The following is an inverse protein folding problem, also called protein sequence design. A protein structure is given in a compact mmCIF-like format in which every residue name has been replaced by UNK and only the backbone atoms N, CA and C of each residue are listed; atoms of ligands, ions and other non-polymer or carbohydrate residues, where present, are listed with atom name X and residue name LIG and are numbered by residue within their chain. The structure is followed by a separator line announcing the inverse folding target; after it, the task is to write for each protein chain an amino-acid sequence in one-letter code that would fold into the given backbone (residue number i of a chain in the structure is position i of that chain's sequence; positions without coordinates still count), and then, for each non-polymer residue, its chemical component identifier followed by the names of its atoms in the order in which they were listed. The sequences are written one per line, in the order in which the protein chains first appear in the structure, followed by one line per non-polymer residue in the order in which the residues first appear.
data_IF_057936848773
#
_entry.id   IF_057936848773
#
_cell.length_a   1.000
_cell.length_b   1.000
_cell.length_c   1.000
_cell.angle_alpha   90.00
_cell.angle_beta   90.00
_cell.angle_gamma   90.00
#
_symmetry.space_group_name_H-M   'P 1'
#
loop_
_entity.id
_entity.type
_entity.pdbx_description
1 polymer ?
#
# COMPACT_ATOMS: atom_id res chain seq x y z
N UNK A 1 15.79 0.60 -4.04
CA UNK A 1 15.93 2.25 -4.29
C UNK A 1 16.96 2.06 -5.64
N UNK A 2 16.62 2.74 -6.67
CA UNK A 2 17.90 3.01 -7.78
C UNK A 2 18.62 4.45 -7.69
N UNK A 3 17.91 5.75 -7.42
CA UNK A 3 18.03 7.07 -7.70
C UNK A 3 17.35 7.67 -6.60
N UNK A 4 18.02 8.99 -6.40
CA UNK A 4 17.10 10.19 -5.15
C UNK A 4 17.68 11.33 -6.47
N UNK A 5 16.73 12.28 -5.92
CA UNK A 5 16.96 13.51 -6.22
C UNK A 5 16.34 14.47 -5.23
N UNK A 6 17.36 15.49 -4.89
CA UNK A 6 17.49 16.48 -3.92
C UNK A 6 17.02 17.92 -4.34
N UNK A 7 16.04 18.49 -3.87
CA UNK A 7 15.75 20.08 -4.14
C UNK A 7 15.81 20.83 -2.82
N UNK A 8 16.74 21.82 -2.96
CA UNK A 8 17.10 23.10 -1.41
C UNK A 8 16.30 21.85 -0.43
N UNK A 9 17.62 21.24 -0.13
CA UNK A 9 17.55 20.27 1.21
C UNK A 9 18.87 21.01 1.66
N UNK A 10 18.62 21.85 3.13
CA UNK A 10 20.10 21.80 3.47
C UNK A 10 21.16 22.46 2.71
N UNK A 11 22.19 22.19 2.98
CA UNK A 11 23.23 23.11 1.99
C UNK A 11 22.87 22.32 0.82
N UNK A 12 22.06 21.58 0.27
CA UNK A 12 21.76 20.99 -1.30
C UNK A 12 21.06 21.87 -2.06
N UNK A 13 21.51 22.67 -2.84
CA UNK A 13 20.65 23.60 -3.63
C UNK A 13 19.59 22.28 -4.49
N UNK A 14 20.46 21.96 -5.60
CA UNK A 14 20.05 20.76 -6.55
C UNK A 14 20.99 19.26 -6.64
N UNK A 15 20.80 18.25 -7.04
CA UNK A 15 21.49 17.54 -6.32
C UNK A 15 20.62 15.72 -6.84
N UNK A 16 21.25 14.94 -7.94
CA UNK A 16 21.13 13.46 -7.75
C UNK A 16 22.16 12.26 -7.53
N UNK A 17 21.81 11.51 -7.08
CA UNK A 17 22.37 10.19 -6.96
C UNK A 17 21.87 9.24 -7.48
N UNK A 18 22.37 8.01 -7.96
CA UNK A 18 22.47 6.82 -8.40
C UNK A 18 22.63 5.56 -7.38
N UNK A 19 21.56 5.43 -6.74
CA UNK A 19 21.81 4.04 -5.43
C UNK A 19 21.39 2.72 -5.72
N UNK A 20 21.42 2.42 -7.34
CA UNK A 20 21.61 0.85 -7.77
C UNK A 20 22.55 0.17 -7.16
N UNK A 21 23.59 0.11 -6.81
CA UNK A 21 24.87 -1.01 -6.19
C UNK A 21 24.51 -0.75 -5.17
N UNK A 22 24.72 -2.06 -4.39
CA UNK A 22 24.39 -2.60 -3.23
C UNK A 22 25.16 -1.70 -1.78
N UNK A 23 26.43 -1.65 -2.26
CA UNK A 23 27.32 -1.15 -0.95
C UNK A 23 27.77 0.55 -1.97
N UNK A 24 27.37 1.58 -1.37
CA UNK A 24 27.73 2.63 -1.96
C UNK A 24 28.85 3.56 -1.16
N UNK A 25 29.64 4.42 -1.56
CA UNK A 25 30.61 5.08 -0.51
C UNK A 25 30.38 6.61 -1.04
N UNK A 26 29.99 7.37 0.06
CA UNK A 26 29.74 8.82 -0.14
C UNK A 26 30.75 9.22 0.08
N UNK A 27 32.15 9.81 -0.67
CA UNK A 27 33.55 10.47 -0.79
C UNK A 27 32.76 11.80 -1.37
N UNK A 28 34.21 12.69 -0.57
CA UNK A 28 34.10 14.08 -0.51
C UNK A 28 34.50 15.02 0.36
N UNK A 29 35.23 16.45 -0.22
CA UNK A 29 35.35 17.02 1.13
C UNK A 29 34.71 17.37 1.97
N UNK A 30 35.83 17.70 3.16
CA UNK A 30 34.52 18.01 4.24
C UNK A 30 33.53 19.63 3.78
N UNK A 31 32.09 19.48 4.22
CA UNK A 31 31.36 20.38 4.27
C UNK A 31 30.65 20.04 2.45
N UNK A 32 30.55 19.08 1.80
CA UNK A 32 30.20 18.63 0.63
C UNK A 32 28.91 18.26 0.39
N UNK A 33 28.14 18.27 1.74
CA UNK A 33 27.10 18.24 1.83
C UNK A 33 26.54 16.72 2.29
N UNK A 34 27.50 15.65 2.33
CA UNK A 34 27.46 14.27 2.48
C UNK A 34 26.43 14.15 3.70
N UNK A 35 26.37 14.25 4.82
CA UNK A 35 25.62 14.34 6.01
C UNK A 35 24.40 14.95 5.25
N UNK A 36 24.03 15.80 5.03
CA UNK A 36 22.84 16.69 4.38
C UNK A 36 21.98 15.60 3.22
N UNK A 37 22.66 15.01 2.52
CA UNK A 37 22.24 13.91 1.79
C UNK A 37 21.77 12.46 2.67
N UNK A 38 22.61 12.10 3.38
CA UNK A 38 21.98 11.50 4.19
C UNK A 38 20.64 11.41 5.17
N UNK A 39 20.59 12.48 5.94
CA UNK A 39 19.45 13.30 6.23
C UNK A 39 18.09 13.54 5.05
N UNK A 40 18.30 14.13 3.81
CA UNK A 40 17.50 14.33 3.06
C UNK A 40 16.70 12.51 2.54
N UNK A 41 17.69 11.32 2.81
CA UNK A 41 17.10 10.35 2.82
C UNK A 41 16.34 9.56 3.72
N UNK A 42 16.97 9.82 5.46
CA UNK A 42 16.38 10.20 6.22
C UNK A 42 14.48 10.34 6.23
N UNK A 43 14.46 11.45 6.16
CA UNK A 43 13.71 12.28 5.78
C UNK A 43 12.99 12.13 4.46
N UNK A 44 13.27 11.27 3.45
CA UNK A 44 12.37 11.03 2.23
C UNK A 44 11.60 9.57 3.24
N UNK A 45 12.42 8.48 3.95
CA UNK A 45 11.53 7.19 4.80
C UNK A 45 10.79 7.61 5.70
N UNK A 46 10.59 9.08 6.63
CA UNK A 46 10.74 9.29 7.95
C UNK A 46 8.50 8.98 7.91
N UNK A 47 8.09 8.79 8.55
CA UNK A 47 6.80 9.29 8.20
C UNK A 47 6.34 9.96 9.49
N UNK A 48 5.28 11.04 9.01
CA UNK A 48 5.32 12.11 9.57
C UNK A 48 6.52 13.67 10.05
N UNK A 49 7.56 13.23 9.74
CA UNK A 49 8.80 14.31 9.96
C UNK A 49 8.17 15.51 8.72
N UNK A 50 8.44 16.97 9.20
CA UNK A 50 8.21 18.25 8.68
C UNK A 50 9.78 18.68 8.53
N UNK A 51 9.92 19.44 7.17
CA UNK A 51 11.38 19.91 7.25
C UNK A 51 11.37 20.99 7.41
N UNK A 52 11.66 21.63 8.78
CA UNK A 52 11.86 22.83 9.04
C UNK A 52 12.38 24.27 8.26
N UNK A 53 11.91 25.21 8.02
CA UNK A 53 12.50 26.13 7.69
C UNK A 53 14.11 26.42 7.58
N UNK A 54 14.62 26.03 9.26
CA UNK A 54 16.38 26.21 9.44
C UNK A 54 17.06 25.30 8.57
N UNK A 55 16.32 23.96 7.42
CA UNK A 55 16.97 22.94 7.04
C UNK A 55 16.27 22.78 5.66
N UNK A 56 15.83 24.25 4.73
CA UNK A 56 15.54 24.52 3.73
C UNK A 56 16.89 25.08 3.28
N UNK A 57 17.56 25.09 2.13
CA UNK A 57 18.28 25.80 1.06
C UNK A 57 17.76 26.97 1.29
N UNK A 58 19.12 27.58 2.13
CA UNK A 58 19.42 29.29 1.99
C UNK A 58 19.93 30.43 0.48
N UNK A 59 19.85 29.34 -0.23
CA UNK A 59 20.24 29.77 -1.56
C UNK A 59 19.21 29.60 -2.61
N UNK A 60 18.29 28.95 -2.36
CA UNK A 60 17.04 29.02 -2.80
C UNK A 60 15.97 29.90 -2.38
N UNK A 61 14.69 29.64 -3.54
CA UNK A 61 13.83 30.05 -2.50
C UNK A 61 12.70 28.55 -2.29
N UNK A 62 12.48 27.74 -1.29
CA UNK A 62 11.86 26.67 -1.13
C UNK A 62 10.30 26.84 -0.29
N UNK A 63 9.21 26.49 -1.19
CA UNK A 63 7.64 27.29 -1.04
C UNK A 63 7.68 25.63 -0.47
N UNK A 64 6.48 25.82 0.62
CA UNK A 64 5.67 24.49 1.63
C UNK A 64 5.36 23.14 0.13
N UNK A 65 4.98 23.75 -1.06
CA UNK A 65 4.56 22.66 -1.55
C UNK A 65 5.84 22.33 -2.47
N UNK A 66 6.64 22.74 -2.36
CA UNK A 66 8.29 21.98 -3.15
C UNK A 66 8.59 21.02 -3.21
N UNK A 67 8.68 19.87 -3.98
CA UNK A 67 8.71 18.99 -3.57
C UNK A 67 10.38 18.87 -3.57
N UNK A 68 11.16 18.63 -2.26
CA UNK A 68 12.47 18.66 -1.87
C UNK A 68 13.39 17.19 -1.93
N UNK A 69 12.68 16.26 -2.22
CA UNK A 69 13.19 14.94 -1.66
C UNK A 69 12.40 13.82 -2.88
N UNK A 70 12.68 12.83 -3.79
CA UNK A 70 12.39 12.45 -4.52
C UNK A 70 12.97 10.93 -4.73
N UNK A 71 12.77 9.37 -4.24
CA UNK A 71 13.34 8.73 -4.46
C UNK A 71 13.02 7.78 -5.18
N UNK A 72 13.70 7.09 -5.97
CA UNK A 72 13.22 5.88 -7.19
C UNK A 72 13.10 4.26 -6.90
N UNK A 73 12.10 3.69 -6.79
CA UNK A 73 12.36 2.22 -6.41
C UNK A 73 11.91 1.31 -7.86
N UNK A 74 12.56 0.45 -7.54
CA UNK A 74 12.17 -0.49 -8.63
C UNK A 74 11.75 -1.78 -7.80
N UNK A 75 10.71 -2.40 -8.31
CA UNK A 75 10.39 -3.45 -7.88
C UNK A 75 11.25 -4.84 -8.04
N UNK A 76 11.29 -5.90 -7.19
CA UNK A 76 12.21 -7.03 -7.48
C UNK A 76 10.56 -8.08 -8.31
N UNK A 77 10.92 -9.48 -8.71
CA UNK A 77 9.95 -10.20 -8.78
C UNK A 77 9.41 -10.73 -7.88
N UNK A 78 9.75 -11.15 -6.80
CA UNK A 78 8.66 -11.13 -5.53
C UNK A 78 7.70 -10.27 -5.02
N UNK A 79 8.56 -8.83 -4.91
CA UNK A 79 7.78 -7.72 -4.45
C UNK A 79 6.41 -7.72 -5.97
N UNK A 80 6.63 -7.55 -7.15
CA UNK A 80 5.63 -7.63 -8.20
C UNK A 80 5.09 -8.82 -8.15
N UNK A 81 5.03 -10.02 -7.91
CA UNK A 81 4.32 -11.30 -7.75
C UNK A 81 3.47 -10.73 -6.62
N UNK A 82 3.34 -9.99 -5.79
CA UNK A 82 2.71 -9.85 -4.56
C UNK A 82 1.34 -9.11 -4.66
N UNK A 83 1.32 -8.54 -6.29
CA UNK A 83 0.36 -7.92 -6.65
C UNK A 83 -0.43 -8.59 -7.72
N UNK A 84 0.04 -9.82 -8.33
CA UNK A 84 -1.02 -10.72 -9.55
C UNK A 84 -2.25 -11.40 -8.53
N UNK A 85 -2.23 -10.93 -7.39
CA UNK A 85 -4.21 -11.34 -7.69
C UNK A 85 -5.10 -10.03 -7.28
N UNK A 86 -4.28 -8.65 -7.47
CA UNK A 86 -4.95 -7.40 -7.41
C UNK A 86 -5.60 -6.89 -9.04
N UNK A 87 -5.66 -8.14 -9.78
CA UNK A 87 -6.30 -7.83 -11.30
C UNK A 87 -5.99 -7.25 -11.65
N UNK A 88 -4.54 -6.65 -12.18
CA UNK A 88 -4.28 -5.17 -12.71
C UNK A 88 -4.10 -5.10 -13.91
N UNK A 89 -3.74 -4.56 -14.69
CA UNK A 89 -3.93 -4.42 -16.11
C UNK A 89 -2.47 -4.87 -16.86
N UNK A 90 -1.82 -4.22 -15.85
CA UNK A 90 -0.07 -4.17 -16.01
C UNK A 90 0.31 -4.27 -14.14
N UNK A 91 1.34 -5.25 -13.88
CA UNK A 91 1.52 -5.07 -12.83
C UNK A 91 2.74 -3.99 -12.52
N UNK A 92 2.79 -3.51 -10.88
CA UNK A 92 3.56 -2.16 -10.92
C UNK A 92 4.83 -2.96 -10.98
N UNK A 93 5.95 -1.90 -11.72
CA UNK A 93 7.18 -1.79 -11.62
C UNK A 93 8.27 -1.30 -10.98
N UNK A 94 7.63 0.16 -10.95
CA UNK A 94 8.68 1.23 -9.99
C UNK A 94 7.45 2.27 -9.37
N UNK A 95 8.09 2.89 -8.14
CA UNK A 95 7.53 3.76 -7.71
C UNK A 95 8.40 4.91 -7.33
N UNK A 96 7.63 6.43 -7.12
CA UNK A 96 8.17 7.25 -7.28
C UNK A 96 7.92 7.90 -5.57
N UNK A 97 8.37 8.17 -4.92
CA UNK A 97 7.99 8.11 -3.39
C UNK A 97 9.05 9.46 -3.46
N UNK A 98 8.01 10.92 -3.02
CA UNK A 98 8.23 12.49 -2.89
C UNK A 98 7.10 12.89 -1.82
N UNK A 99 8.63 13.83 -1.36
CA UNK A 99 8.29 14.58 -0.48
C UNK A 99 8.69 15.83 -0.79
N UNK A 100 7.45 16.81 0.35
CA UNK A 100 7.01 18.36 -0.30
C UNK A 100 7.65 19.34 0.93
N UNK A 101 8.05 20.03 1.18
CA UNK A 101 9.05 20.94 1.80
C UNK A 101 7.93 21.22 3.22
N UNK A 102 6.63 21.83 3.34
CA UNK A 102 5.85 21.66 4.46
C UNK A 102 4.83 20.46 4.27
N UNK A 103 5.04 19.38 3.94
CA UNK A 103 3.92 18.78 4.21
C UNK A 103 4.50 17.67 4.96
N UNK A 104 4.15 16.65 5.59
CA UNK A 104 4.19 15.85 6.86
C UNK A 104 4.26 14.31 5.54
N UNK A 105 2.53 14.57 4.60
CA UNK A 105 2.44 13.38 3.56
C UNK A 105 3.48 13.24 2.66
N UNK A 106 3.64 12.07 2.62
CA UNK A 106 4.32 11.44 1.10
C UNK A 106 3.54 11.32 -0.06
N UNK A 107 4.20 11.55 -1.03
CA UNK A 107 3.67 11.10 -2.22
C UNK A 107 3.94 10.44 -3.07
N UNK A 108 3.10 9.60 -3.77
CA UNK A 108 3.45 8.30 -4.40
C UNK A 108 3.02 8.17 -5.91
N UNK A 109 3.83 7.74 -6.50
CA UNK A 109 3.51 7.86 -8.02
C UNK A 109 3.79 6.06 -8.26
N UNK A 110 2.85 5.33 -9.10
CA UNK A 110 3.26 3.91 -9.01
C UNK A 110 3.37 4.05 -10.63
N UNK A 111 4.35 3.18 -10.77
CA UNK A 111 4.21 2.98 -12.53
C UNK A 111 4.96 1.54 -12.93
N UNK A 112 3.88 0.88 -14.08
CA UNK A 112 2.56 1.61 -14.52
C UNK A 112 1.48 1.65 -13.48
N UNK A 113 0.55 2.64 -13.92
CA UNK A 113 -0.52 3.39 -13.06
C UNK A 113 -1.49 1.92 -12.64
N UNK A 114 -1.66 1.55 -11.30
CA UNK A 114 -2.34 0.56 -10.94
C UNK A 114 -3.54 0.37 -11.50
N UNK A 115 -4.32 0.26 -12.66
CA UNK A 115 -5.40 0.07 -13.83
C UNK A 115 -5.86 -1.00 -13.65
N UNK A 116 -7.20 -1.32 -13.27
CA UNK A 116 -8.34 -2.50 -12.99
C UNK A 116 -7.83 -3.48 -14.54
N UNK A 117 -7.74 -4.77 -14.38
CA UNK A 117 -7.67 -5.35 -15.79
C UNK A 117 -8.79 -5.48 -16.38
N UNK A 118 -8.40 -4.97 -17.86
CA UNK A 118 -9.85 -4.58 -19.29
C UNK A 118 -10.14 -6.21 -19.71
N UNK A 119 -9.41 -7.39 -19.86
CA UNK A 119 -9.75 -8.56 -19.68
C UNK A 119 -11.04 -9.25 -18.73
N UNK A 120 -10.63 -8.24 -17.26
CA UNK A 120 -11.93 -9.27 -16.39
C UNK A 120 -12.81 -8.05 -16.50
N UNK A 121 -12.79 -6.54 -16.97
CA UNK A 121 -14.38 -6.09 -16.86
C UNK A 121 -14.98 -6.80 -18.24
N UNK A 122 -14.16 -6.52 -19.63
CA UNK A 122 -14.47 -7.55 -20.79
C UNK A 122 -15.61 -8.69 -19.94
N UNK A 123 -14.57 -9.29 -19.67
CA UNK A 123 -15.09 -11.41 -19.02
C UNK A 123 -16.48 -10.90 -17.76
N UNK A 124 -16.71 -9.79 -17.13
CA UNK A 124 -17.63 -9.45 -16.31
C UNK A 124 -19.03 -9.09 -17.34
N UNK A 125 -18.74 -7.93 -17.63
CA UNK A 125 -19.05 -7.52 -18.85
C UNK A 125 -20.55 -8.57 -19.93
N UNK A 126 -19.33 -9.45 -20.54
CA UNK A 126 -19.97 -10.61 -21.31
C UNK A 126 -21.00 -11.78 -21.04
N UNK A 127 -19.86 -12.10 -19.56
CA UNK A 127 -20.93 -12.86 -18.64
C UNK A 127 -22.38 -11.91 -18.21
N UNK A 128 -22.20 -11.16 -17.73
CA UNK A 128 -23.44 -10.01 -17.40
C UNK A 128 -24.60 -10.20 -18.63
N UNK A 129 -24.01 -9.75 -19.61
CA UNK A 129 -24.54 -9.72 -21.00
C UNK A 129 -25.20 -10.82 -21.88
N UNK A 130 -24.50 -12.11 -21.31
CA UNK A 130 -25.54 -13.69 -21.44
C UNK A 130 -26.02 -13.93 -20.62
N UNK A 131 -26.15 -13.40 -19.57
CA UNK A 131 -27.64 -13.79 -18.86
C UNK A 131 -28.61 -12.99 -18.67
N UNK A 132 -28.53 -12.20 -19.70
CA UNK A 132 -29.64 -10.84 -19.18
C UNK A 132 -29.75 -10.45 -20.78
N UNK A 133 -30.39 -11.65 -21.50
CA UNK A 133 -31.10 -11.27 -23.31
C UNK A 133 -32.43 -10.79 -22.64
N UNK A 134 -32.86 -9.49 -23.59
CA UNK A 134 -34.66 -9.27 -23.73
C UNK A 134 -35.38 -10.39 -23.52
N UNK A 135 -35.10 -11.80 -24.24
CA UNK A 135 -36.09 -12.50 -23.66
C UNK A 135 -35.61 -13.72 -22.76
N UNK A 136 -34.74 -13.54 -22.08
CA UNK A 136 -34.52 -14.50 -20.82
C UNK A 136 -34.67 -13.11 -19.31
N UNK A 137 -35.57 -12.58 -19.49
CA UNK A 137 -35.81 -11.78 -17.96
C UNK A 137 -37.04 -12.70 -17.81
N UNK A 138 -36.55 -13.43 -16.46
CA UNK A 138 -37.44 -14.97 -16.04
C UNK A 138 -38.72 -14.24 -15.85
N UNK A 139 -39.65 -15.18 -15.81
CA UNK A 139 -40.83 -14.69 -15.48
C UNK A 139 -40.68 -14.98 -13.68
N UNK A 140 -40.89 -13.39 -12.83
CA UNK A 140 -40.54 -13.17 -11.59
C UNK A 140 -41.37 -13.96 -11.02
N UNK A 141 -41.43 -14.95 -10.20
CA UNK A 141 -42.31 -15.85 -9.71
C UNK A 141 -43.47 -16.03 -10.01
N UNK A 142 -44.54 -16.78 -9.80
CA UNK A 142 -46.06 -16.39 -10.55
C UNK A 142 -46.65 -14.89 -10.32
N UNK A 143 -47.28 -14.93 -11.45
CA UNK A 143 -47.99 -13.61 -12.04
C UNK A 143 -49.44 -13.76 -10.89
N UNK A 144 -49.73 -14.53 -10.29
CA UNK A 144 -51.29 -14.81 -10.29
C UNK A 144 -51.37 -14.24 -9.03
N UNK A 145 -50.34 -13.72 -8.24
CA UNK A 145 -50.45 -12.85 -6.75
C UNK A 145 -50.00 -11.55 -6.73
N UNK A 146 -49.78 -10.73 -7.81
CA UNK A 146 -49.02 -9.49 -7.93
C UNK A 146 -50.39 -8.72 -7.92
N UNK A 147 -50.15 -7.79 -6.82
CA UNK A 147 -51.33 -6.66 -7.25
C UNK A 147 -51.12 -5.26 -8.77
N UNK A 148 -51.24 -4.18 -8.80
CA UNK A 148 -51.49 -3.60 -9.95
C UNK A 148 -50.12 -2.87 -9.78
N UNK A 149 -49.99 -2.43 -8.57
CA UNK A 149 -48.64 -1.74 -8.28
C UNK A 149 -47.07 -2.17 -8.57
N UNK A 150 -47.23 -3.83 -7.77
CA UNK A 150 -46.37 -4.49 -8.16
C UNK A 150 -46.00 -4.79 -9.80
N UNK A 151 -47.24 -4.85 -10.43
CA UNK A 151 -46.90 -4.96 -11.88
C UNK A 151 -46.94 -4.37 -12.46
N UNK A 152 -46.63 -2.78 -12.05
CA UNK A 152 -46.34 -1.20 -12.67
C UNK A 152 -44.67 -1.09 -12.20
N UNK A 153 -44.76 -1.99 -11.10
CA UNK A 153 -42.98 -1.05 -10.44
C UNK A 153 -42.66 -2.54 -11.34
N UNK A 154 -42.37 -3.75 -11.26
CA UNK A 154 -42.09 -5.04 -12.44
C UNK A 154 -42.10 -4.49 -13.55
N UNK A 155 -43.23 -3.42 -14.59
CA UNK A 155 -42.69 -3.49 -15.85
C UNK A 155 -41.61 -2.56 -15.67
N UNK A 156 -41.45 -1.12 -14.81
CA UNK A 156 -40.20 -0.09 -14.55
C UNK A 156 -39.33 -0.85 -14.63
N UNK A 157 -39.18 -1.08 -13.55
CA UNK A 157 -37.99 -2.49 -13.70
C UNK A 157 -37.30 -3.28 -14.03
N UNK A 158 -38.04 -3.75 -15.01
CA UNK A 158 -37.94 -4.47 -16.59
C UNK A 158 -37.28 -3.68 -17.81
N UNK A 159 -37.93 -2.58 -17.69
CA UNK A 159 -37.81 -1.75 -18.63
C UNK A 159 -36.78 -0.48 -18.34
N UNK A 160 -35.85 -0.15 -16.89
CA UNK A 160 -34.78 0.40 -16.51
C UNK A 160 -33.79 -1.14 -16.86
N UNK A 161 -33.71 -2.53 -16.84
CA UNK A 161 -32.99 -3.26 -16.56
C UNK A 161 -33.00 -3.58 -18.19
N UNK A 162 -33.28 -3.12 -19.05
CA UNK A 162 -33.21 -3.28 -20.88
C UNK A 162 -32.10 -2.50 -21.18
N UNK A 163 -32.66 -1.20 -20.55
CA UNK A 163 -31.83 0.19 -20.72
C UNK A 163 -30.40 0.25 -20.21
N UNK A 164 -30.27 -0.35 -19.38
CA UNK A 164 -29.01 -0.29 -18.42
C UNK A 164 -28.40 -2.12 -19.46
N UNK A 165 -28.97 -2.68 -20.35
CA UNK A 165 -28.43 -3.91 -20.98
C UNK A 165 -27.64 -3.58 -21.84
N UNK A 166 -28.17 -2.41 -22.74
CA UNK A 166 -28.35 -1.92 -23.84
C UNK A 166 -26.81 -0.66 -24.05
N UNK A 167 -27.43 -0.23 -22.51
CA UNK A 167 -25.99 0.79 -22.22
C UNK A 167 -24.85 0.30 -22.05
N UNK A 168 -24.72 -1.33 -21.43
CA UNK A 168 -23.66 -1.78 -21.14
C UNK A 168 -23.44 -2.42 -22.49
N UNK A 169 -23.73 -2.76 -23.69
CA UNK A 169 -23.68 -3.41 -24.52
C UNK A 169 -22.66 -1.97 -25.57
N UNK A 170 -23.24 -0.97 -25.40
CA UNK A 170 -22.59 0.44 -26.28
C UNK A 170 -21.60 0.37 -25.39
N UNK A 171 -20.96 0.66 -24.60
CA UNK A 171 -19.98 0.50 -23.56
C UNK A 171 -19.13 -0.74 -23.82
N UNK A 172 -19.83 -1.94 -23.81
CA UNK A 172 -18.58 -3.29 -24.59
C UNK A 172 -18.31 -3.05 -26.27
N UNK A 173 -18.96 -2.92 -26.73
CA UNK A 173 -18.75 -2.04 -28.41
C UNK A 173 -17.81 -1.29 -28.76
N UNK A 174 -17.49 0.15 -27.06
CA UNK A 174 -17.16 1.08 -27.60
C UNK A 174 -15.18 0.64 -27.28
N UNK A 175 -15.14 -0.01 -26.09
CA UNK A 175 -13.51 -0.72 -26.08
C UNK A 175 -13.21 0.34 -24.30
N UNK A 176 -14.31 0.99 -24.13
CA UNK A 176 -13.89 1.91 -22.96
C UNK A 176 -14.52 1.96 -22.04
N UNK A 177 -14.19 0.25 -21.64
CA UNK A 177 -15.63 -0.29 -20.44
C UNK A 177 -14.82 0.29 -19.15
N UNK A 178 -13.64 0.47 -18.62
CA UNK A 178 -13.21 1.04 -18.09
C UNK A 178 -13.60 2.89 -17.47
N UNK A 179 -14.01 3.34 -18.55
CA UNK A 179 -14.35 4.54 -17.99
C UNK A 179 -15.72 5.28 -18.46
N UNK A 180 -16.69 4.63 -19.00
CA UNK A 180 -17.38 4.46 -19.13
C UNK A 180 -18.49 3.68 -18.18
N UNK A 181 -18.18 2.69 -17.76
CA UNK A 181 -18.86 1.84 -16.88
C UNK A 181 -19.33 2.37 -15.19
N UNK A 182 -18.39 3.24 -15.08
CA UNK A 182 -18.71 3.64 -13.70
C UNK A 182 -19.53 4.83 -13.57
N UNK A 183 -19.76 5.53 -14.26
CA UNK A 183 -21.23 6.36 -15.07
C UNK A 183 -22.67 5.26 -14.77
N UNK A 184 -22.39 4.34 -15.03
CA UNK A 184 -23.86 3.35 -14.96
C UNK A 184 -24.10 2.67 -13.23
N UNK A 185 -23.62 2.94 -12.02
CA UNK A 185 -23.11 2.65 -10.84
C UNK A 185 -24.38 3.07 -10.06
N UNK A 186 -25.18 4.25 -10.28
CA UNK A 186 -26.23 4.27 -9.28
C UNK A 186 -27.92 3.94 -10.44
N UNK A 187 -27.58 3.85 -11.61
CA UNK A 187 -28.87 2.91 -12.20
C UNK A 187 -28.67 1.44 -11.90
N UNK A 188 -27.23 1.19 -12.30
CA UNK A 188 -27.14 -0.91 -11.51
C UNK A 188 -27.88 -1.11 -10.27
N UNK A 189 -27.29 0.04 -9.53
CA UNK A 189 -27.62 -0.49 -8.05
C UNK A 189 -28.85 -0.05 -7.62
N UNK A 190 -29.85 0.71 -8.35
CA UNK A 190 -31.28 1.10 -8.37
C UNK A 190 -31.38 -0.07 -9.19
N UNK A 191 -31.51 -0.51 -10.11
CA UNK A 191 -32.07 -1.96 -10.76
C UNK A 191 -32.15 -3.09 -9.79
N UNK A 192 -30.71 -3.35 -9.21
CA UNK A 192 -30.35 -4.47 -8.06
C UNK A 192 -31.29 -3.93 -7.22
N UNK A 193 -31.14 -3.25 -5.92
CA UNK A 193 -32.63 -2.86 -4.96
C UNK A 193 -33.77 -2.53 -5.03
N UNK A 194 -34.07 -2.23 -6.60
CA UNK A 194 -36.00 -2.22 -7.06
C UNK A 194 -35.83 -3.84 -7.60
N UNK A 195 -34.73 -4.69 -8.10
CA UNK A 195 -35.45 -6.16 -8.02
C UNK A 195 -35.36 -6.99 -7.40
N UNK A 196 -35.33 -6.59 -5.54
CA UNK A 196 -34.53 -7.90 -4.76
C UNK A 196 -36.25 -8.26 -4.19
N UNK A 197 -37.31 -7.88 -4.29
CA UNK A 197 -38.82 -8.37 -3.98
C UNK A 197 -38.86 -9.35 -5.11
N UNK A 198 -38.54 -8.92 -6.35
CA UNK A 198 -39.49 -9.92 -7.43
C UNK A 198 -38.70 -11.39 -7.57
N UNK A 199 -37.07 -11.51 -6.65
CA UNK A 199 -36.50 -12.79 -6.41
C UNK A 199 -35.51 -12.93 -7.89
N UNK A 200 -34.57 -11.85 -8.45
CA UNK A 200 -33.81 -12.57 -9.42
C UNK A 200 -32.68 -14.02 -9.34
N UNK A 201 -33.35 -14.67 -10.23
CA UNK A 201 -32.07 -15.50 -9.98
C UNK A 201 -30.85 -15.62 -9.08
N UNK A 202 -30.12 -16.18 -8.49
CA UNK A 202 -29.06 -16.52 -7.87
C UNK A 202 -27.97 -16.32 -8.90
N UNK A 203 -27.89 -16.68 -10.12
CA UNK A 203 -26.68 -16.65 -10.53
C UNK A 203 -26.70 -14.88 -11.96
N UNK A 204 -27.81 -14.53 -12.24
CA UNK A 204 -28.11 -13.08 -12.75
C UNK A 204 -27.45 -11.94 -11.75
N UNK A 205 -28.47 -12.34 -9.98
CA UNK A 205 -27.85 -11.50 -8.88
C UNK A 205 -26.37 -10.96 -9.25
N UNK A 206 -25.68 -12.40 -8.77
CA UNK A 206 -24.44 -12.47 -8.76
C UNK A 206 -23.57 -12.36 -9.95
N UNK A 207 -24.09 -11.80 -11.17
CA UNK A 207 -23.21 -11.37 -12.39
C UNK A 207 -23.45 -10.08 -11.96
N UNK A 208 -24.84 -9.04 -11.59
CA UNK A 208 -25.12 -7.74 -11.31
C UNK A 208 -24.01 -7.39 -10.16
N UNK A 209 -24.14 -8.40 -9.10
CA UNK A 209 -23.47 -7.67 -7.46
C UNK A 209 -21.68 -7.58 -8.25
N UNK A 210 -21.23 -8.38 -8.82
CA UNK A 210 -19.71 -8.60 -9.29
C UNK A 210 -19.50 -7.33 -10.13
N UNK A 211 -20.11 -6.89 -10.82
CA UNK A 211 -20.15 -5.77 -11.96
C UNK A 211 -20.06 -4.65 -10.91
N UNK A 212 -21.17 -4.75 -10.17
CA UNK A 212 -20.99 -3.10 -9.27
C UNK A 212 -20.14 -3.38 -8.40
N UNK A 213 -19.47 -4.66 -8.16
CA UNK A 213 -18.07 -4.27 -6.86
C UNK A 213 -17.05 -4.01 -7.94
N UNK A 214 -16.60 -4.44 -8.90
CA UNK A 214 -15.88 -3.59 -9.53
C UNK A 214 -15.93 -2.76 -9.71
N UNK A 215 -16.89 -2.11 -10.10
CA UNK A 215 -17.25 -0.86 -10.77
C UNK A 215 -16.60 0.27 -9.14
N UNK A 216 -17.04 -0.42 -7.66
CA UNK A 216 -16.88 0.43 -6.70
C UNK A 216 -15.35 0.09 -6.23
N UNK A 217 -14.71 -1.28 -6.28
CA UNK A 217 -13.49 -1.23 -6.69
C UNK A 217 -12.42 -1.03 -7.19
N UNK A 218 -12.81 -0.03 -8.05
CA UNK A 218 -12.09 1.03 -8.83
C UNK A 218 -10.67 1.68 -8.76
N UNK A 219 -10.59 1.82 -7.51
CA UNK A 219 -9.47 2.75 -6.93
C UNK A 219 -9.15 1.88 -6.51
N UNK A 220 -8.07 0.81 -7.06
CA UNK A 220 -7.09 -0.04 -6.61
C UNK A 220 -5.62 0.77 -6.20
N UNK A 221 -5.46 1.78 -6.91
CA UNK A 221 -4.52 2.97 -6.38
C UNK A 221 -4.01 3.48 -5.01
N UNK A 222 -4.80 3.69 -4.39
CA UNK A 222 -4.72 3.44 -2.86
C UNK A 222 -4.13 2.01 -2.19
N UNK A 223 -5.12 1.10 -2.61
CA UNK A 223 -4.40 0.00 -2.01
C UNK A 223 -2.77 -0.57 -2.11
N UNK A 224 -2.95 -0.50 -3.73
CA UNK A 224 -1.39 -0.70 -4.28
C UNK A 224 -0.14 0.11 -3.77
N UNK A 225 -0.44 2.02 -3.54
CA UNK A 225 0.30 2.86 -3.15
C UNK A 225 0.09 2.15 -1.51
N UNK A 226 -0.68 1.94 -0.87
CA UNK A 226 -0.56 1.35 0.83
C UNK A 226 0.37 0.22 1.15
N UNK A 227 0.15 -0.36 0.18
CA UNK A 227 1.06 -2.07 0.09
C UNK A 227 2.18 -1.61 -0.30
N UNK A 228 2.46 -0.75 -1.53
CA UNK A 228 3.98 -0.33 -1.87
C UNK A 228 4.78 0.17 -0.69
N UNK A 229 3.79 0.99 0.01
CA UNK A 229 4.43 1.83 1.03
C UNK A 229 4.66 1.39 1.96
N UNK A 230 4.51 -0.14 2.61
CA UNK A 230 4.83 -0.88 3.28
C UNK A 230 5.72 -1.28 2.92
N UNK A 231 6.50 -1.74 1.68
CA UNK A 231 7.69 -2.75 1.38
C UNK A 231 8.75 -1.52 1.51
N UNK A 232 8.35 -0.40 1.36
CA UNK A 232 9.93 0.59 1.05
C UNK A 232 10.74 0.67 2.60
N UNK A 233 11.95 0.66 2.03
CA UNK A 233 12.95 0.01 2.78
C UNK A 233 13.06 1.54 3.92
N UNK A 234 13.35 1.58 5.05
CA UNK A 234 13.36 2.71 6.03
C UNK A 234 15.40 2.99 6.21
N UNK A 235 15.16 4.63 5.99
CA UNK A 235 16.94 4.75 5.82
C UNK A 235 17.27 4.89 7.27
N UNK A 236 18.04 4.15 7.68
CA UNK A 236 18.50 4.18 9.26
C UNK A 236 19.95 4.97 9.12
N UNK A 237 19.99 6.14 9.91
CA UNK A 237 21.06 6.69 10.14
C UNK A 237 21.79 6.37 11.27
N UNK A 238 22.99 5.98 10.98
CA UNK A 238 24.01 5.73 12.44
C UNK A 238 24.55 6.41 13.13
N UNK A 239 23.93 7.05 14.05
CA UNK A 239 24.54 8.08 14.74
C UNK A 239 25.68 7.75 15.51
N UNK A 240 26.70 8.26 16.35
CA UNK A 240 27.73 8.29 16.74
C UNK A 240 26.95 7.17 18.40
N UNK A 241 26.21 7.36 18.95
CA UNK A 241 25.28 7.09 20.30
C UNK A 241 25.15 5.39 19.44
N UNK A 242 24.63 5.24 18.14
CA UNK A 242 24.44 3.71 17.16
C UNK A 242 26.04 3.24 17.41
N UNK A 243 27.24 4.00 17.42
CA UNK A 243 28.73 3.39 17.30
C UNK A 243 29.15 3.37 18.48
N UNK A 244 28.62 3.46 19.29
CA UNK A 244 29.20 3.53 21.06
C UNK A 244 28.21 2.45 22.09
N UNK A 245 27.72 1.61 21.40
CA UNK A 245 26.87 1.01 21.77
C UNK A 245 27.27 0.15 23.74
N UNK A 246 26.94 1.12 24.44
CA UNK A 246 27.54 -0.18 25.71
C UNK A 246 27.51 -1.39 25.86
N UNK A 247 28.02 -2.28 26.50
CA UNK A 247 28.44 -4.35 26.45
C UNK A 247 27.08 -4.09 27.63
N UNK A 248 26.38 -3.27 27.87
CA UNK A 248 25.58 -3.85 29.25
C UNK A 248 24.51 -2.51 29.37
N UNK A 249 23.27 -2.77 29.28
CA UNK A 249 21.86 -2.27 29.53
C UNK A 249 21.71 -2.10 30.80
N UNK A 250 21.43 -1.44 31.66
CA UNK A 250 20.22 -1.38 32.75
C UNK A 250 18.78 -1.45 32.20
N UNK A 251 18.10 -2.75 32.66
CA UNK A 251 16.88 -2.24 32.26
C UNK A 251 15.61 -1.87 33.38
N UNK A 252 15.50 -0.86 33.30
CA UNK A 252 14.67 -0.12 34.12
C UNK A 252 13.53 0.61 33.55
N UNK A 253 12.47 1.15 34.00
CA UNK A 253 10.90 2.18 33.86
C UNK A 253 11.54 2.90 32.73
N UNK A 254 13.06 3.77 32.57
CA UNK A 254 12.95 4.49 31.66
C UNK A 254 13.63 3.73 30.47
N UNK A 255 14.69 2.68 30.51
CA UNK A 255 14.61 1.73 29.14
C UNK A 255 13.79 1.29 28.32
N UNK A 256 12.71 0.74 29.45
CA UNK A 256 11.41 0.20 28.72
C UNK A 256 10.28 0.83 27.85
N UNK A 257 10.84 2.08 28.86
CA UNK A 257 9.76 3.36 27.53
C UNK A 257 10.71 3.93 26.45
N UNK A 258 11.86 4.02 25.99
CA UNK A 258 12.66 4.30 25.31
C UNK A 258 14.10 3.70 24.66
N UNK A 259 13.05 2.33 24.63
CA UNK A 259 14.40 1.09 24.13
C UNK A 259 15.27 1.59 23.23
N UNK A 260 16.74 1.45 23.40
CA UNK A 260 17.70 1.67 22.32
C UNK A 260 17.58 1.01 21.48
N UNK A 261 17.88 1.53 20.24
CA UNK A 261 17.57 0.74 18.82
C UNK A 261 18.22 -0.49 18.83
N UNK A 262 19.43 -0.46 18.58
CA UNK A 262 20.56 -1.66 19.03
C UNK A 262 19.74 -2.70 19.67
N UNK A 263 19.48 -2.22 21.30
CA UNK A 263 18.92 -3.24 21.99
C UNK A 263 17.49 -4.12 21.53
N UNK A 264 16.72 -3.11 20.95
CA UNK A 264 15.43 -3.41 20.42
C UNK A 264 15.43 -4.31 19.05
N UNK A 265 16.48 -4.53 18.27
CA UNK A 265 16.95 -5.09 17.05
C UNK A 265 17.84 -6.38 17.67
N UNK A 266 18.03 -6.37 18.87
CA UNK A 266 18.77 -7.72 19.04
C UNK A 266 17.47 -8.33 20.00
N UNK A 267 16.18 -7.59 20.66
CA UNK A 267 15.65 -8.19 21.32
C UNK A 267 14.57 -8.76 20.11
N UNK A 268 13.89 -8.39 19.14
CA UNK A 268 13.44 -8.43 17.78
C UNK A 268 14.06 -9.71 17.10
N UNK A 269 15.07 -9.94 16.96
CA UNK A 269 16.10 -10.62 16.54
C UNK A 269 16.12 -12.10 17.33
N UNK A 270 15.89 -12.03 18.42
CA UNK A 270 16.38 -12.61 19.87
C UNK A 270 14.74 -13.76 19.93
N UNK A 271 13.53 -12.66 19.27
CA UNK A 271 11.81 -12.86 19.73
C UNK A 271 11.28 -12.57 21.17
N UNK A 272 12.23 -11.83 21.79
CA UNK A 272 11.84 -11.24 23.11
C UNK A 272 11.53 -9.71 22.75
N UNK A 273 10.18 -9.56 23.54
CA UNK A 273 9.90 -8.75 23.84
C UNK A 273 10.31 -7.92 25.33
N UNK A 274 10.93 -6.72 25.24
CA UNK A 274 11.35 -6.33 26.56
C UNK A 274 10.60 -5.42 27.13
N UNK A 275 9.09 -4.85 26.85
CA UNK A 275 8.05 -4.91 28.03
C UNK A 275 7.46 -5.68 28.52
N UNK A 276 7.63 -6.90 28.33
CA UNK A 276 6.74 -8.34 28.67
C UNK A 276 7.96 -9.07 29.26
N UNK A 277 9.28 -8.66 29.20
CA UNK A 277 10.29 -9.32 30.39
C UNK A 277 10.52 -8.15 31.48
N UNK A 278 10.12 -7.27 31.29
CA UNK A 278 10.23 -6.31 32.30
C UNK A 278 9.36 -6.72 33.38
N UNK A 279 7.88 -6.38 32.59
CA UNK A 279 6.46 -6.58 33.49
C UNK A 279 6.95 -8.11 34.32
N UNK A 280 7.23 -9.55 33.71
CA UNK A 280 7.39 -10.35 34.70
C UNK A 280 8.46 -10.06 35.67
N UNK A 281 9.76 -9.52 35.65
CA UNK A 281 10.66 -9.09 36.27
C UNK A 281 9.50 -8.06 37.90
N UNK A 282 9.19 -7.32 37.04
CA UNK A 282 8.24 -6.43 38.25
C UNK A 282 7.22 -7.42 39.05
N UNK A 283 6.89 -8.29 38.18
CA UNK A 283 5.83 -9.41 38.90
C UNK A 283 6.74 -10.39 40.01
N UNK A 284 7.86 -10.37 40.27
CA UNK A 284 8.65 -11.28 40.34
C UNK A 284 8.71 -12.46 40.00
N UNK A 285 8.08 -13.04 38.37
CA UNK A 285 7.67 -14.36 38.09
C UNK A 285 9.38 -14.84 37.40
N UNK A 286 10.17 -15.72 38.06
CA UNK A 286 10.83 -15.93 37.94
C UNK A 286 11.08 -16.93 36.96
N UNK A 287 10.47 -17.88 36.75
CA UNK A 287 9.94 -18.72 35.54
C UNK A 287 9.76 -18.31 34.12
N UNK A 288 8.96 -16.76 34.23
CA UNK A 288 8.15 -16.54 33.07
C UNK A 288 9.30 -15.92 32.08
N UNK A 289 10.44 -14.89 33.25
CA UNK A 289 10.95 -14.22 32.13
C UNK A 289 12.16 -15.10 32.20
N UNK A 290 12.67 -16.20 32.96
CA UNK A 290 13.47 -16.92 32.49
C UNK A 290 13.40 -18.22 31.09
N UNK A 291 12.21 -18.00 31.52
CA UNK A 291 11.52 -19.13 29.84
C UNK A 291 11.97 -17.66 29.14
N UNK A 292 11.39 -17.03 29.07
CA UNK A 292 11.60 -16.08 27.91
C UNK A 292 13.33 -16.09 27.22
N UNK A 293 13.97 -15.71 28.87
CA UNK A 293 15.51 -15.46 28.12
C UNK A 293 15.91 -16.96 27.47
N UNK A 294 15.68 -18.03 28.40
CA UNK A 294 15.96 -19.18 27.24
C UNK A 294 15.87 -19.41 26.07
N UNK A 295 14.20 -19.08 25.67
CA UNK A 295 13.78 -18.93 24.31
C UNK A 295 14.22 -17.84 23.32
N UNK A 296 14.68 -17.02 24.18
CA UNK A 296 15.65 -15.59 23.13
C UNK A 296 17.12 -16.38 22.95
N UNK A 297 17.76 -16.99 24.19
CA UNK A 297 19.52 -17.69 23.51
C UNK A 297 19.39 -18.47 22.61
N UNK A 298 18.46 -19.50 22.63
CA UNK A 298 18.25 -20.35 21.71
C UNK A 298 17.92 -20.14 20.49
N UNK A 299 16.76 -19.00 19.83
CA UNK A 299 16.69 -18.24 18.64
C UNK A 299 17.73 -17.80 18.73
N UNK A 300 18.41 -16.69 18.94
CA UNK A 300 20.35 -15.73 18.65
C UNK A 300 20.80 -17.18 18.70
N UNK A 301 21.23 -18.10 19.60
CA UNK A 301 22.29 -19.04 19.06
C UNK A 301 22.15 -20.03 17.30
N UNK A 302 20.64 -20.15 16.96
CA UNK A 302 20.05 -20.84 16.11
C UNK A 302 20.93 -19.38 14.92
N UNK A 303 20.46 -18.12 14.75
CA UNK A 303 20.60 -17.10 13.86
C UNK A 303 21.88 -17.25 13.78
N UNK A 304 23.09 -16.75 14.90
CA UNK A 304 24.59 -16.77 14.76
C UNK A 304 24.99 -18.05 13.90
N UNK A 305 24.50 -18.90 13.56
CA UNK A 305 25.15 -19.56 12.48
C UNK A 305 24.88 -19.92 11.15
N UNK A 306 24.25 -18.16 10.96
CA UNK A 306 24.33 -17.91 9.81
C UNK A 306 25.55 -16.92 8.83
N UNK A 307 26.30 -17.49 8.17
CA UNK A 307 27.58 -17.22 7.59
C UNK A 307 28.42 -17.02 8.03
N UNK A 308 28.95 -18.31 9.02
CA UNK A 308 30.76 -18.12 9.14
C UNK A 308 31.04 -19.07 7.88
N UNK A 309 31.06 -18.28 6.71
CA UNK A 309 31.85 -18.86 5.57
C UNK A 309 33.28 -19.26 5.53
N UNK A 310 33.12 -20.42 6.15
CA UNK A 310 34.70 -21.10 5.62
C UNK A 310 35.27 -20.65 4.42
N UNK A 311 37.03 -19.51 4.72
CA UNK A 311 37.49 -19.23 4.05
C UNK A 311 38.58 -19.85 4.46
N UNK A 312 39.83 -20.89 4.13
CA UNK A 312 41.16 -21.24 4.09
C UNK A 312 41.52 -20.19 3.05
#
# INVERSE_FOLDING_TARGET
MTKVKVHGFGRLADGSMDLGPRVIAVVGPNEAGKSTFLDALAYLTDQGATLPTIRRSRSIVIADDTTVVTGYYVLDEADSESFASDDLEELPRALELSRRAGSTTRYMTVTPPPEPSRGRVAALIAAFLVHYTPDLVPPFGPETELDESEREMREQVTQALAEAIEEVRVVAASGNERDLLPGMRDQLESIRTRMAPFGLPAEQRSHLDRLIDWIDTRDRGDVVRTRMGQMLPVALLFSDADRNLPSTFALDDSTVNEVPAAVQNLADMAGLSIPDLWLDIQKGDRAGYGSKMRKANRLFGKSSNWHGGSQT
#
